data_IF_265993015525
#
_entry.id   IF_265993015525
#
_cell.length_a   1.000
_cell.length_b   1.000
_cell.length_c   1.000
_cell.angle_alpha   90.00
_cell.angle_beta   90.00
_cell.angle_gamma   90.00
#
_symmetry.space_group_name_H-M   'P 1'
#
loop_
_entity.id
_entity.type
_entity.pdbx_description
1 polymer ?
#
# COMPACT_ATOMS: atom_id res chain seq x y z
N UNK A 1 18.50 -7.41 58.62
CA UNK A 1 19.45 -8.83 58.11
C UNK A 1 18.32 -10.10 57.46
N UNK A 2 17.69 -9.96 56.31
CA UNK A 2 17.54 -11.58 55.65
C UNK A 2 18.59 -11.72 54.59
N UNK A 3 18.69 -12.91 54.17
CA UNK A 3 19.68 -13.18 53.29
C UNK A 3 19.56 -13.15 52.09
N UNK A 4 20.78 -13.19 51.64
CA UNK A 4 21.48 -13.33 50.39
C UNK A 4 21.24 -15.01 50.19
N UNK A 5 21.14 -15.13 48.63
CA UNK A 5 21.58 -16.48 48.11
C UNK A 5 21.98 -15.89 47.04
N UNK A 6 23.34 -16.69 46.26
CA UNK A 6 23.65 -16.85 44.98
C UNK A 6 23.77 -18.27 44.97
N UNK A 7 23.10 -18.68 43.57
CA UNK A 7 23.11 -19.79 42.66
C UNK A 7 22.39 -19.48 41.36
N UNK A 8 23.07 -19.68 40.55
CA UNK A 8 24.64 -20.30 40.11
C UNK A 8 24.86 -20.26 38.59
N UNK A 9 25.86 -20.57 38.14
CA UNK A 9 26.64 -20.49 36.72
C UNK A 9 26.23 -21.73 36.04
N UNK A 10 26.15 -22.28 35.45
CA UNK A 10 26.15 -23.44 34.08
C UNK A 10 26.63 -23.43 33.00
N UNK A 11 27.40 -23.29 32.31
CA UNK A 11 27.26 -23.18 30.76
C UNK A 11 27.26 -24.79 29.96
N UNK A 12 26.57 -24.39 28.76
CA UNK A 12 26.84 -25.64 27.97
C UNK A 12 27.67 -24.93 26.29
N UNK A 13 28.26 -25.86 26.08
CA UNK A 13 29.35 -25.54 24.71
C UNK A 13 29.02 -26.93 24.33
N UNK A 14 29.39 -26.34 22.61
CA UNK A 14 28.86 -27.22 21.40
C UNK A 14 27.61 -27.44 20.95
N UNK A 15 27.67 -27.94 19.52
CA UNK A 15 28.22 -28.74 18.97
C UNK A 15 28.19 -27.43 17.34
N UNK A 16 28.98 -27.20 16.87
CA UNK A 16 29.31 -27.93 15.47
C UNK A 16 28.41 -28.44 14.61
N UNK A 17 28.76 -28.13 13.34
CA UNK A 17 29.52 -27.55 12.25
C UNK A 17 29.80 -28.57 11.68
N UNK A 18 28.94 -28.22 9.95
CA UNK A 18 29.02 -29.08 8.89
C UNK A 18 29.55 -28.01 7.88
N UNK A 19 30.61 -28.91 7.13
CA UNK A 19 30.97 -27.89 5.90
C UNK A 19 31.24 -28.62 4.74
N UNK A 20 30.81 -29.22 3.61
CA UNK A 20 31.45 -29.84 2.28
C UNK A 20 30.58 -29.23 1.33
N UNK A 21 31.11 -27.98 0.13
CA UNK A 21 32.18 -28.74 -0.88
C UNK A 21 30.38 -30.02 -1.92
N UNK A 22 30.90 -29.43 -2.65
CA UNK A 22 31.66 -28.60 -3.90
C UNK A 22 30.76 -28.18 -4.70
N UNK A 23 31.80 -27.18 -6.01
CA UNK A 23 32.38 -27.07 -7.24
C UNK A 23 32.00 -28.24 -7.85
N UNK A 24 31.98 -27.96 -9.22
CA UNK A 24 33.09 -26.70 -10.44
C UNK A 24 32.41 -26.97 -11.63
N UNK A 25 32.69 -25.83 -12.26
CA UNK A 25 32.11 -25.60 -13.77
C UNK A 25 32.05 -26.83 -14.77
N UNK A 26 31.07 -26.37 -16.06
CA UNK A 26 31.29 -26.92 -17.02
C UNK A 26 31.02 -26.20 -18.06
N UNK A 27 31.49 -25.96 -19.10
CA UNK A 27 31.81 -25.21 -20.28
C UNK A 27 30.87 -25.72 -21.57
N UNK A 28 30.56 -24.26 -22.45
CA UNK A 28 30.64 -24.53 -23.84
C UNK A 28 29.98 -24.88 -24.86
N UNK A 29 29.33 -24.52 -26.29
CA UNK A 29 29.42 -24.79 -27.70
C UNK A 29 28.15 -24.65 -27.63
N UNK A 30 27.88 -24.27 -28.99
CA UNK A 30 26.63 -24.13 -29.84
C UNK A 30 26.68 -24.49 -31.16
N UNK A 31 25.40 -24.35 -31.93
CA UNK A 31 25.44 -25.29 -32.72
C UNK A 31 24.77 -26.78 -33.14
N UNK A 32 24.30 -27.26 -34.04
CA UNK A 32 23.49 -26.71 -35.24
C UNK A 32 22.40 -27.72 -35.49
N UNK A 33 21.14 -26.99 -36.35
CA UNK A 33 20.28 -27.85 -37.32
C UNK A 33 20.36 -29.46 -37.05
N UNK A 34 18.67 -29.71 -37.65
CA UNK A 34 18.45 -30.20 -38.70
C UNK A 34 16.99 -29.18 -39.01
N UNK A 35 16.82 -29.29 -40.51
CA UNK A 35 15.58 -28.63 -41.26
C UNK A 35 14.61 -29.18 -41.78
N UNK A 36 13.20 -28.74 -41.41
CA UNK A 36 12.21 -28.96 -42.52
C UNK A 36 10.79 -28.14 -41.84
N UNK A 37 10.74 -26.56 -42.88
CA UNK A 37 10.58 -26.40 -43.93
C UNK A 37 9.06 -26.66 -45.06
N UNK A 38 8.50 -25.94 -45.60
CA UNK A 38 8.35 -24.44 -46.19
C UNK A 38 6.92 -23.97 -45.33
N UNK A 39 6.31 -22.91 -45.73
CA UNK A 39 6.56 -21.80 -46.64
C UNK A 39 5.85 -20.79 -46.50
N UNK A 40 6.29 -18.97 -46.47
CA UNK A 40 5.27 -18.31 -47.79
C UNK A 40 3.90 -18.83 -48.06
N UNK A 41 2.41 -17.71 -48.00
CA UNK A 41 2.70 -16.17 -48.97
C UNK A 41 1.82 -15.24 -47.96
N UNK A 42 2.11 -13.65 -48.08
CA UNK A 42 2.87 -12.83 -49.31
C UNK A 42 2.66 -11.32 -48.37
N UNK A 43 3.15 -10.52 -49.42
CA UNK A 43 3.42 -8.65 -49.02
C UNK A 43 1.73 -8.19 -49.31
N UNK A 44 1.77 -7.13 -48.68
CA UNK A 44 1.82 -5.86 -48.42
C UNK A 44 1.14 -4.51 -48.88
N UNK A 45 1.10 -3.61 -49.52
CA UNK A 45 0.51 -2.69 -50.05
C UNK A 45 -0.66 -2.00 -49.08
N UNK A 46 -1.18 -0.86 -49.47
CA UNK A 46 -0.83 0.58 -49.76
C UNK A 46 -1.31 1.83 -48.55
N UNK A 47 -0.59 3.02 -48.44
CA UNK A 47 -1.20 4.33 -48.57
C UNK A 47 -2.03 5.02 -49.30
N UNK A 48 -3.40 5.24 -48.77
CA UNK A 48 -2.27 6.96 -49.40
C UNK A 48 -3.88 7.82 -48.75
N UNK A 49 -4.29 8.98 -48.87
CA UNK A 49 -4.85 10.42 -48.82
C UNK A 49 -5.91 10.39 -49.49
N UNK A 50 -7.18 11.20 -49.25
CA UNK A 50 -7.46 12.45 -48.53
C UNK A 50 -8.61 13.00 -48.23
N UNK A 51 -8.40 13.83 -47.61
CA UNK A 51 -9.90 14.30 -46.77
C UNK A 51 -11.31 14.95 -47.66
N UNK A 52 -12.45 15.18 -47.48
CA UNK A 52 -12.71 16.50 -47.95
C UNK A 52 -14.46 16.59 -46.91
N UNK A 53 -14.60 17.95 -46.59
CA UNK A 53 -15.04 18.77 -45.54
C UNK A 53 -16.98 18.21 -45.31
N UNK A 54 -17.41 18.45 -44.55
CA UNK A 54 -18.74 19.28 -43.63
C UNK A 54 -18.79 19.05 -42.41
N UNK A 55 -18.29 20.62 -42.23
CA UNK A 55 -19.30 21.95 -41.67
C UNK A 55 -20.21 21.72 -40.85
N UNK A 56 -20.27 22.74 -39.56
CA UNK A 56 -20.53 23.01 -38.54
C UNK A 56 -21.77 23.36 -37.97
N UNK A 57 -22.74 22.99 -37.25
CA UNK A 57 -23.44 24.06 -36.32
C UNK A 57 -23.25 23.64 -34.60
N UNK A 58 -23.03 24.69 -34.09
CA UNK A 58 -23.17 24.21 -32.65
C UNK A 58 -24.55 24.78 -32.63
N UNK A 59 -25.28 24.00 -31.26
CA UNK A 59 -26.59 23.85 -30.89
C UNK A 59 -26.59 23.46 -29.46
N UNK A 60 -27.20 24.19 -28.45
CA UNK A 60 -27.41 23.43 -27.24
C UNK A 60 -26.64 23.13 -25.79
N UNK A 61 -25.64 24.28 -25.59
CA UNK A 61 -25.21 23.80 -24.55
C UNK A 61 -27.01 23.15 -23.49
N UNK A 62 -26.36 21.80 -23.17
CA UNK A 62 -27.64 21.65 -21.60
C UNK A 62 -26.65 21.27 -20.36
N UNK A 63 -25.92 22.11 -20.06
CA UNK A 63 -24.83 21.95 -18.68
C UNK A 63 -26.36 20.68 -17.85
N UNK A 64 -26.13 19.31 -17.94
CA UNK A 64 -27.03 18.03 -16.91
C UNK A 64 -26.53 18.93 -15.37
N UNK A 65 -27.02 20.24 -15.04
CA UNK A 65 -26.71 20.48 -13.97
C UNK A 65 -27.00 19.69 -12.86
N UNK A 66 -26.14 19.09 -12.19
CA UNK A 66 -26.54 18.79 -10.63
C UNK A 66 -27.43 19.52 -9.78
N UNK A 67 -28.47 18.53 -9.92
CA UNK A 67 -29.82 19.16 -9.20
C UNK A 67 -29.30 19.78 -7.60
N UNK A 68 -29.39 21.04 -7.29
CA UNK A 68 -28.11 21.58 -6.07
C UNK A 68 -28.77 20.98 -4.88
N UNK A 69 -27.72 19.85 -4.44
CA UNK A 69 -27.82 19.07 -3.48
C UNK A 69 -28.75 19.66 -2.62
N UNK A 70 -29.70 19.33 -1.65
CA UNK A 70 -31.17 19.60 -0.96
C UNK A 70 -30.19 20.26 0.39
N UNK A 71 -29.57 22.13 0.80
CA UNK A 71 -28.33 22.24 0.66
C UNK A 71 -28.66 21.69 2.70
N UNK A 72 -27.77 20.81 3.36
CA UNK A 72 -27.96 19.84 4.37
C UNK A 72 -28.29 20.82 5.49
N UNK A 73 -29.77 21.08 5.81
CA UNK A 73 -29.75 22.42 6.83
C UNK A 73 -29.00 21.70 7.97
N UNK A 74 -28.06 22.29 8.68
CA UNK A 74 -27.06 22.15 9.80
C UNK A 74 -27.40 21.79 10.78
N UNK A 75 -27.77 20.74 11.15
CA UNK A 75 -28.58 20.61 12.25
C UNK A 75 -27.61 20.75 13.64
N UNK A 76 -28.65 21.39 14.29
CA UNK A 76 -27.14 21.94 15.51
C UNK A 76 -26.95 21.05 16.23
N UNK A 77 -25.47 21.25 16.45
CA UNK A 77 -24.34 20.12 16.86
C UNK A 77 -25.28 19.81 18.28
N UNK A 78 -25.21 18.45 18.75
CA UNK A 78 -25.90 17.64 19.40
C UNK A 78 -25.50 18.56 21.20
N UNK A 79 -26.26 19.43 21.57
CA UNK A 79 -26.37 19.77 22.84
C UNK A 79 -26.05 18.24 24.16
N UNK A 80 -25.09 18.85 24.79
CA UNK A 80 -24.52 18.13 25.94
C UNK A 80 -25.58 17.80 26.96
N UNK A 81 -26.67 16.74 27.22
CA UNK A 81 -27.52 16.44 28.18
C UNK A 81 -27.75 17.69 29.55
N UNK A 82 -28.34 17.55 30.54
CA UNK A 82 -27.95 18.25 31.50
C UNK A 82 -27.26 17.19 32.84
N UNK A 83 -27.46 16.10 32.16
CA UNK A 83 -27.28 14.68 32.94
C UNK A 83 -25.66 14.71 32.68
N UNK A 84 -24.90 14.64 31.45
CA UNK A 84 -23.74 14.98 31.33
C UNK A 84 -23.11 16.12 31.71
N UNK A 85 -23.71 17.60 31.53
CA UNK A 85 -23.24 19.10 31.82
C UNK A 85 -23.05 18.71 33.45
N UNK A 86 -23.70 18.01 34.33
CA UNK A 86 -23.88 17.87 35.79
C UNK A 86 -22.45 16.55 35.75
N UNK A 87 -21.84 15.73 35.81
CA UNK A 87 -21.08 15.29 35.38
C UNK A 87 -19.77 15.42 34.75
N UNK A 88 -19.74 16.06 34.03
CA UNK A 88 -18.58 17.18 33.76
C UNK A 88 -18.29 18.39 34.83
N UNK A 89 -19.04 18.76 35.36
CA UNK A 89 -18.97 19.67 36.67
C UNK A 89 -18.48 18.80 37.78
N UNK A 90 -18.61 17.68 37.91
CA UNK A 90 -18.57 16.79 39.64
C UNK A 90 -16.99 16.61 38.70
N UNK A 91 -16.05 16.73 37.67
CA UNK A 91 -15.07 16.20 37.65
C UNK A 91 -14.23 16.81 36.82
N UNK A 92 -13.64 17.82 36.77
CA UNK A 92 -12.97 19.09 35.78
C UNK A 92 -11.41 18.21 35.74
N UNK A 93 -10.82 17.92 36.96
CA UNK A 93 -9.45 17.02 36.90
C UNK A 93 -9.35 16.17 35.89
N UNK A 94 -10.88 15.19 35.76
CA UNK A 94 -10.80 14.38 34.43
C UNK A 94 -10.86 14.90 32.94
N UNK A 95 -12.02 16.01 32.77
CA UNK A 95 -12.27 16.60 31.51
C UNK A 95 -10.85 17.38 30.95
N UNK A 96 -9.87 17.86 31.93
CA UNK A 96 -8.79 18.28 32.07
C UNK A 96 -7.54 17.30 30.91
N UNK A 97 -8.15 16.23 31.62
CA UNK A 97 -6.73 15.04 30.94
C UNK A 97 -7.46 14.34 29.63
N UNK A 98 -8.93 14.45 29.39
CA UNK A 98 -9.49 13.85 28.29
C UNK A 98 -9.57 15.22 27.34
N UNK A 99 -9.27 16.28 26.98
CA UNK A 99 -9.22 17.12 26.42
C UNK A 99 -8.06 16.17 24.90
N UNK A 100 -9.02 16.46 24.03
CA UNK A 100 -8.30 16.06 23.09
C UNK A 100 -6.78 17.16 22.49
N UNK A 101 -5.50 16.86 22.28
CA UNK A 101 -4.13 17.06 22.33
C UNK A 101 -4.28 18.13 20.57
N UNK A 102 -5.06 18.29 20.07
CA UNK A 102 -5.16 19.30 18.90
C UNK A 102 -6.52 19.03 18.53
N UNK A 103 -7.12 20.57 17.50
CA UNK A 103 -8.06 20.09 16.86
C UNK A 103 -7.85 19.24 15.67
N UNK A 104 -9.15 18.59 15.87
CA UNK A 104 -9.98 17.70 14.26
C UNK A 104 -10.38 18.66 13.00
N UNK A 105 -9.88 18.58 11.76
CA UNK A 105 -10.94 18.98 11.08
C UNK A 105 -11.36 17.55 9.91
N UNK A 106 -12.96 18.15 9.27
CA UNK A 106 -13.18 17.00 8.31
C UNK A 106 -13.25 18.21 7.24
N UNK A 107 -13.67 17.66 5.89
CA UNK A 107 -12.91 17.98 4.44
C UNK A 107 -13.11 19.58 4.51
N UNK A 108 -11.73 20.44 3.94
CA UNK A 108 -11.58 21.77 3.48
C UNK A 108 -11.44 22.77 4.63
N UNK A 109 -11.26 22.11 5.83
CA UNK A 109 -11.02 23.09 6.88
C UNK A 109 -9.29 22.99 6.94
N UNK A 110 -7.89 23.99 6.93
CA UNK A 110 -7.29 24.07 6.99
C UNK A 110 -6.66 24.41 8.38
N UNK A 111 -7.56 24.60 9.67
CA UNK A 111 -6.81 25.14 10.94
C UNK A 111 -7.14 23.94 12.24
N UNK A 112 -6.36 23.31 11.72
CA UNK A 112 -5.87 22.17 12.47
C UNK A 112 -5.04 21.45 13.12
N UNK A 113 -4.69 20.82 13.96
CA UNK A 113 -3.66 20.05 14.42
C UNK A 113 -3.47 18.61 13.90
N UNK A 114 -4.69 18.14 13.21
CA UNK A 114 -5.31 16.56 13.18
C UNK A 114 -5.99 16.74 11.97
N UNK A 115 -5.26 16.23 10.70
CA UNK A 115 -6.13 15.96 9.61
C UNK A 115 -6.70 14.58 9.82
N UNK A 116 -7.96 14.26 9.19
CA UNK A 116 -8.70 12.66 9.62
C UNK A 116 -8.64 13.24 8.01
N UNK A 117 -7.61 12.58 7.29
CA UNK A 117 -8.01 11.80 5.78
C UNK A 117 -9.01 10.74 6.37
N UNK A 118 -9.58 10.48 5.75
CA UNK A 118 -11.16 8.82 5.75
C UNK A 118 -9.55 8.14 5.16
N UNK A 119 -10.43 7.06 6.06
CA UNK A 119 -9.43 6.18 5.31
C UNK A 119 -8.46 5.53 4.55
N UNK A 120 -7.73 5.52 3.65
CA UNK A 120 -7.30 5.59 2.17
C UNK A 120 -8.45 5.02 0.89
N UNK A 121 -9.19 5.54 0.87
CA UNK A 121 -10.68 4.96 0.28
C UNK A 121 -10.58 6.10 -0.81
N UNK A 122 -10.34 5.02 -2.11
CA UNK A 122 -10.29 5.83 -3.58
C UNK A 122 -9.73 6.75 -4.16
N UNK A 123 -9.26 7.42 -5.18
CA UNK A 123 -8.15 8.62 -5.32
C UNK A 123 -9.14 9.66 -5.67
N UNK A 124 -8.41 10.67 -5.24
CA UNK A 124 -9.24 12.18 -5.84
C UNK A 124 -9.95 12.07 -7.80
N UNK A 125 -9.06 11.47 -8.23
CA UNK A 125 -9.56 11.19 -9.94
C UNK A 125 -10.22 9.77 -10.02
N UNK A 126 -10.53 9.02 -9.48
CA UNK A 126 -11.24 7.63 -9.79
C UNK A 126 -9.95 6.57 -10.01
N UNK A 127 -8.55 7.08 -10.88
CA UNK A 127 -7.59 6.48 -11.50
C UNK A 127 -6.53 5.88 -10.31
N UNK A 128 -6.59 4.82 -10.45
CA UNK A 128 -5.73 4.21 -9.14
C UNK A 128 -4.30 4.18 -8.90
N UNK A 129 -4.08 4.72 -7.42
CA UNK A 129 -2.64 5.30 -6.97
C UNK A 129 -1.41 4.86 -7.24
N UNK A 130 -0.39 5.35 -7.45
CA UNK A 130 0.71 5.27 -7.50
C UNK A 130 1.71 4.20 -6.66
N UNK A 131 2.30 3.57 -6.51
CA UNK A 131 2.77 2.43 -5.36
C UNK A 131 3.89 2.91 -4.66
N UNK A 132 3.96 4.52 -4.72
CA UNK A 132 4.60 5.04 -3.38
C UNK A 132 3.52 5.69 -2.64
N UNK A 133 2.46 6.58 -3.06
CA UNK A 133 1.44 6.92 -2.89
C UNK A 133 0.46 5.59 -1.76
N UNK A 134 0.53 4.72 -2.62
CA UNK A 134 -0.18 3.42 -1.28
C UNK A 134 1.04 2.78 -0.42
N UNK A 135 2.34 2.89 -0.61
CA UNK A 135 2.76 2.68 0.63
C UNK A 135 3.07 3.89 1.80
N UNK A 136 3.17 5.05 1.07
CA UNK A 136 3.74 5.73 2.37
C UNK A 136 2.50 6.20 3.28
N UNK A 137 0.86 5.59 2.77
CA UNK A 137 -0.29 5.95 3.28
C UNK A 137 -0.38 4.83 3.88
N UNK A 138 -0.07 3.41 3.88
CA UNK A 138 -0.67 1.96 4.60
C UNK A 138 0.76 1.36 4.61
N UNK A 139 1.30 1.11 3.91
CA UNK A 139 2.52 -0.04 4.00
C UNK A 139 3.33 0.16 4.68
N UNK A 140 3.84 1.45 4.74
CA UNK A 140 4.96 2.59 5.66
C UNK A 140 4.81 1.59 7.01
N UNK A 141 3.79 2.15 7.99
CA UNK A 141 3.92 1.81 9.03
C UNK A 141 4.42 0.39 9.14
N UNK A 142 4.52 -0.83 8.14
CA UNK A 142 5.08 -1.96 8.80
C UNK A 142 6.59 -1.79 7.81
N UNK A 143 6.52 -1.63 6.78
CA UNK A 143 7.75 -2.31 5.84
C UNK A 143 8.56 -0.83 6.12
N UNK A 144 8.56 0.47 6.27
CA UNK A 144 9.51 1.03 6.10
C UNK A 144 10.60 0.95 7.53
N UNK A 145 10.37 -0.13 8.62
CA UNK A 145 11.71 -0.40 9.37
C UNK A 145 11.47 -1.70 10.08
N UNK A 146 10.44 -2.35 9.39
CA UNK A 146 10.16 -4.10 9.54
C UNK A 146 9.79 -4.52 11.34
N UNK A 147 8.62 -3.34 10.94
CA UNK A 147 7.59 -3.92 12.32
C UNK A 147 7.52 -5.35 12.65
N UNK A 148 7.15 -6.37 13.72
CA UNK A 148 6.78 -7.70 13.86
C UNK A 148 7.52 -8.39 12.44
N UNK A 149 9.02 -8.15 12.27
CA UNK A 149 9.97 -8.80 11.01
C UNK A 149 9.03 -8.48 10.01
N UNK A 150 8.07 -7.98 9.76
CA UNK A 150 8.20 -7.88 8.09
C UNK A 150 9.51 -6.78 7.46
N UNK A 151 9.53 -7.77 5.82
CA UNK A 151 10.37 -7.01 5.09
C UNK A 151 10.78 -5.28 5.18
N UNK A 152 11.88 -5.26 5.40
CA UNK A 152 11.98 -3.53 5.59
C UNK A 152 12.32 -3.59 4.17
N UNK A 153 11.84 -2.06 3.29
CA UNK A 153 12.04 -1.68 1.85
C UNK A 153 13.49 -0.91 1.93
N UNK A 154 14.31 -1.85 0.98
CA UNK A 154 15.80 -1.05 0.65
C UNK A 154 16.10 -2.47 1.10
N UNK A 155 16.33 -3.51 1.74
CA UNK A 155 16.45 -4.68 2.17
C UNK A 155 16.60 -5.52 1.20
N UNK A 156 17.56 -5.32 0.39
CA UNK A 156 17.77 -6.50 -0.64
C UNK A 156 18.33 -7.91 -0.12
N UNK A 157 18.57 -8.19 1.54
CA UNK A 157 18.06 -9.80 2.00
C UNK A 157 17.78 -9.95 2.53
N UNK A 158 16.36 -9.04 2.93
CA UNK A 158 14.97 -9.53 3.23
C UNK A 158 14.08 -9.90 1.79
N UNK A 159 14.41 -9.31 0.73
CA UNK A 159 13.64 -8.65 -0.50
C UNK A 159 13.94 -9.93 -1.45
N UNK A 160 15.63 -10.26 -1.53
CA UNK A 160 15.71 -10.85 -2.90
C UNK A 160 15.24 -12.25 -2.83
N UNK A 161 15.36 -13.31 -1.83
CA UNK A 161 14.32 -14.37 -1.30
C UNK A 161 13.02 -14.57 -1.76
N UNK A 162 12.30 -13.40 -1.50
CA UNK A 162 11.00 -13.23 -2.16
C UNK A 162 10.81 -12.72 -3.57
N UNK A 163 11.74 -11.62 -4.08
CA UNK A 163 11.80 -11.45 -5.53
C UNK A 163 11.53 -12.64 -6.32
N UNK A 164 12.65 -13.72 -5.79
CA UNK A 164 13.08 -14.87 -6.69
C UNK A 164 11.52 -16.02 -6.79
N UNK A 165 10.74 -15.61 -5.92
CA UNK A 165 9.01 -16.56 -6.00
C UNK A 165 8.34 -15.78 -6.69
N UNK A 166 8.71 -14.80 -7.77
CA UNK A 166 7.78 -14.08 -8.87
C UNK A 166 6.94 -13.13 -8.39
N UNK A 167 7.18 -12.24 -9.00
CA UNK A 167 5.49 -10.72 -8.58
C UNK A 167 4.36 -11.46 -8.64
N UNK A 168 4.05 -12.34 -8.75
CA UNK A 168 2.93 -13.23 -8.83
C UNK A 168 2.08 -14.01 -7.56
N UNK A 169 3.29 -14.07 -6.76
CA UNK A 169 2.90 -14.55 -5.46
C UNK A 169 3.12 -13.58 -4.43
N UNK A 170 3.86 -12.61 -4.87
CA UNK A 170 4.12 -11.02 -3.87
C UNK A 170 2.46 -10.69 -4.04
N UNK A 171 2.04 -10.72 -5.06
CA UNK A 171 0.80 -9.63 -4.96
C UNK A 171 -0.41 -10.56 -4.63
N UNK A 172 -0.73 -11.71 -4.61
CA UNK A 172 -1.51 -12.48 -3.58
C UNK A 172 -1.55 -12.49 -2.54
N UNK A 173 0.01 -12.58 -2.39
CA UNK A 173 0.36 -12.38 -0.57
C UNK A 173 0.00 -11.36 -0.14
N UNK A 174 0.25 -9.95 -0.55
CA UNK A 174 -0.13 -9.15 -0.29
C UNK A 174 -2.02 -8.51 -0.17
N UNK A 175 -2.28 -8.97 -1.69
CA UNK A 175 -3.95 -8.85 -1.95
C UNK A 175 -4.83 -10.06 -0.84
N UNK A 176 -4.36 -11.19 -0.45
CA UNK A 176 -4.82 -11.88 0.35
C UNK A 176 -4.45 -11.91 1.67
N UNK A 177 -3.18 -11.47 2.30
CA UNK A 177 -2.56 -11.52 3.50
C UNK A 177 -1.65 -12.97 3.32
N UNK A 178 -0.63 -12.71 4.04
CA UNK A 178 0.17 -13.51 4.52
C UNK A 178 0.81 -13.42 5.77
N UNK A 179 0.92 -14.85 7.34
CA UNK A 179 1.41 -15.01 7.76
C UNK A 179 0.70 -13.48 9.29
N UNK A 180 1.70 -12.51 9.47
CA UNK A 180 1.46 -11.52 10.05
C UNK A 180 0.93 -10.19 9.13
N UNK A 181 1.28 -10.43 7.92
CA UNK A 181 0.40 -9.19 6.95
C UNK A 181 -1.08 -9.35 6.63
N UNK A 182 -1.81 -8.38 7.22
CA UNK A 182 -2.96 -8.66 6.69
C UNK A 182 -3.27 -8.09 5.18
N UNK A 183 -4.54 -8.90 4.90
CA UNK A 183 -5.02 -8.45 3.30
C UNK A 183 -4.91 -7.04 2.84
N UNK A 184 -4.44 -6.64 2.02
CA UNK A 184 -4.13 -5.74 1.27
C UNK A 184 -4.15 -4.30 2.03
N UNK A 185 -2.79 -5.16 3.26
CA UNK A 185 -2.31 -4.25 4.11
C UNK A 185 -3.05 -3.62 5.43
N UNK A 186 -4.45 -4.24 5.67
CA UNK A 186 -5.18 -3.68 6.59
C UNK A 186 -5.98 -2.84 5.99
N UNK A 187 -5.78 -1.91 5.12
CA UNK A 187 -6.96 -1.17 3.65
C UNK A 187 -7.84 -2.06 3.01
N UNK A 188 -9.36 -1.17 2.62
CA UNK A 188 -10.06 -1.11 1.65
C UNK A 188 -9.86 -0.79 0.31
N UNK A 189 -8.87 -1.25 -0.17
CA UNK A 189 -8.48 -0.51 -1.77
C UNK A 189 -8.64 -1.60 -2.21
N UNK A 190 -8.48 -1.09 -3.79
CA UNK A 190 -8.52 -2.17 -5.11
C UNK A 190 -6.89 -2.31 -5.38
N UNK A 191 -7.39 -3.89 -5.84
CA UNK A 191 -5.93 -4.66 -5.62
C UNK A 191 -4.98 -4.22 -6.99
N UNK A 192 -5.14 -3.39 -7.41
CA UNK A 192 -4.36 -2.90 -8.31
C UNK A 192 -3.11 -1.69 -7.54
N UNK A 193 -3.92 -0.97 -6.66
CA UNK A 193 -3.77 -0.13 -6.15
C UNK A 193 -2.41 -1.24 -4.93
N UNK A 194 -2.63 -2.34 -4.89
CA UNK A 194 -1.80 -3.73 -3.80
C UNK A 194 -0.40 -4.07 -4.77
N UNK A 195 -1.16 -4.22 -6.01
CA UNK A 195 0.12 -4.18 -7.02
C UNK A 195 1.04 -3.27 -6.95
N UNK A 196 0.76 -2.40 -7.64
CA UNK A 196 1.64 -0.89 -7.78
C UNK A 196 2.19 -0.67 -6.58
N UNK A 197 1.79 -0.77 -5.13
CA UNK A 197 2.65 -1.06 -3.89
C UNK A 197 3.95 -1.48 -2.99
N UNK A 198 3.35 -3.11 -4.16
CA UNK A 198 4.40 -4.36 -4.09
C UNK A 198 5.41 -3.95 -5.15
N UNK A 199 4.54 -3.15 -6.57
CA UNK A 199 6.33 -3.04 -7.46
C UNK A 199 6.93 -1.80 -6.84
N UNK A 200 6.63 -1.19 -6.16
CA UNK A 200 7.34 0.19 -5.41
C UNK A 200 7.93 -0.28 -4.70
N UNK A 201 7.74 -1.23 -3.83
CA UNK A 201 9.04 -2.07 -2.60
C UNK A 201 9.59 -2.86 -3.04
N UNK A 202 9.28 -3.74 -4.37
CA UNK A 202 10.07 -4.48 -5.00
C UNK A 202 11.53 -3.41 -5.59
N UNK A 203 11.05 -2.72 -6.30
CA UNK A 203 11.82 -1.68 -6.68
C UNK A 203 13.36 -1.15 -5.84
N UNK A 204 12.65 -0.20 -5.21
CA UNK A 204 13.45 0.11 -4.03
C UNK A 204 14.02 -0.76 -3.19
N UNK A 205 14.15 -2.31 -3.74
CA UNK A 205 14.43 -3.00 -2.81
C UNK A 205 15.41 -4.03 -3.52
N UNK A 206 15.63 -4.37 -5.12
CA UNK A 206 16.07 -5.34 -5.96
C UNK A 206 17.25 -4.70 -6.30
#
# INVERSE_FOLDING_TARGET
MKKIVMLSAAAILGLSGITLSQAEDVVDAAAETTEVATATDDAASTDDAEATETDATEEGAEEAAAAPEPAVEEEPIPEDTPQVKKVIALYPKLVERIQPYGKVCFEGDTNCDITLTASAGASADGEPRDGKAVFDAICHTCHATGVAGAPAVGDSGAWGPRIAQGKSTLYDHAINGFNAMPARGGADIPDEEVQNAVDYMVGESS
#
